data_IF_558532922785
#
_entry.id   IF_558532922785
#
_cell.length_a   1.000
_cell.length_b   1.000
_cell.length_c   1.000
_cell.angle_alpha   90.00
_cell.angle_beta   90.00
_cell.angle_gamma   90.00
#
_symmetry.space_group_name_H-M   'P 1'
#
loop_
_entity.id
_entity.type
_entity.pdbx_description
1 polymer ?
#
# COMPACT_ATOMS: atom_id res chain seq x y z
N UNK A 1 -3.85 19.92 4.09
CA UNK A 1 -5.30 19.47 3.99
C UNK A 1 -5.10 17.95 4.22
N UNK A 2 -6.46 17.08 5.05
CA UNK A 2 -6.12 15.90 5.37
C UNK A 2 -6.66 15.17 4.59
N UNK A 3 -6.41 14.12 4.21
CA UNK A 3 -7.13 12.84 3.55
C UNK A 3 -8.21 12.51 3.94
N UNK A 4 -9.27 12.80 2.92
CA UNK A 4 -10.47 12.10 2.72
C UNK A 4 -11.09 11.04 1.82
N UNK A 5 -11.69 10.27 2.33
CA UNK A 5 -12.08 9.21 0.96
C UNK A 5 -13.59 10.16 0.26
N UNK A 6 -13.22 9.88 -0.94
CA UNK A 6 -14.01 10.91 -2.17
C UNK A 6 -15.42 9.37 -2.08
N UNK A 7 -15.11 7.78 -2.08
CA UNK A 7 -16.04 6.62 -2.24
C UNK A 7 -16.38 6.54 -1.16
N UNK A 8 -17.82 5.60 -1.73
CA UNK A 8 -19.08 5.52 -0.90
C UNK A 8 -18.69 4.16 0.13
N UNK A 9 -17.36 3.51 0.37
CA UNK A 9 -17.67 2.08 1.42
C UNK A 9 -15.91 2.61 2.21
N UNK A 10 -15.78 3.44 2.98
CA UNK A 10 -14.48 3.61 3.84
C UNK A 10 -14.77 3.07 5.13
N UNK A 11 -13.44 2.27 4.99
CA UNK A 11 -13.20 1.41 6.66
C UNK A 11 -11.94 2.28 7.16
N UNK A 12 -11.52 1.55 8.08
CA UNK A 12 -10.07 2.15 8.82
C UNK A 12 -9.05 1.38 7.86
N UNK A 13 -7.68 2.13 8.09
CA UNK A 13 -6.58 1.64 7.04
C UNK A 13 -6.02 0.12 8.03
N UNK A 14 -6.45 0.32 9.19
CA UNK A 14 -6.47 -1.28 9.81
C UNK A 14 -4.89 -1.37 10.16
N UNK A 15 -3.75 -1.45 9.67
CA UNK A 15 -2.34 -1.86 9.72
C UNK A 15 -1.59 -0.36 9.96
N UNK A 16 -0.49 -0.61 10.78
CA UNK A 16 0.85 0.29 10.64
C UNK A 16 1.46 -0.27 9.80
N UNK A 17 2.51 1.19 9.07
CA UNK A 17 3.71 0.66 7.90
C UNK A 17 4.64 1.34 8.61
N UNK A 18 5.27 1.16 9.42
CA UNK A 18 6.69 1.53 10.20
C UNK A 18 7.73 1.26 9.78
N UNK A 19 8.35 0.61 8.05
CA UNK A 19 8.88 -0.44 7.67
C UNK A 19 10.26 0.60 8.13
N UNK A 20 11.23 0.25 7.09
CA UNK A 20 12.62 0.59 7.00
C UNK A 20 12.50 1.77 6.51
N UNK A 21 12.49 2.74 7.22
CA UNK A 21 11.77 4.09 6.72
C UNK A 21 12.52 4.84 5.10
N UNK A 22 13.84 4.24 4.91
CA UNK A 22 14.35 4.27 3.41
C UNK A 22 13.72 3.50 2.28
N UNK A 23 13.50 2.19 2.40
CA UNK A 23 12.95 1.19 1.75
C UNK A 23 11.85 1.73 1.55
N UNK A 24 11.03 1.56 2.63
CA UNK A 24 9.43 1.79 2.64
C UNK A 24 8.78 3.15 1.91
N UNK A 25 9.24 4.29 2.39
CA UNK A 25 9.06 5.58 1.43
C UNK A 25 9.53 5.21 -0.20
N UNK A 26 10.57 5.02 -0.69
CA UNK A 26 11.20 4.91 -1.84
C UNK A 26 10.03 3.86 -2.53
N UNK A 27 9.83 2.68 -2.06
CA UNK A 27 9.00 1.96 -3.00
C UNK A 27 7.51 2.71 -3.08
N UNK A 28 7.02 3.14 -2.02
CA UNK A 28 5.62 3.67 -1.90
C UNK A 28 5.61 4.78 -3.11
N UNK A 29 6.90 5.68 -3.36
CA UNK A 29 7.19 6.42 -3.90
C UNK A 29 7.09 5.77 -5.62
N UNK A 30 7.71 5.00 -6.01
CA UNK A 30 6.97 3.85 -7.32
C UNK A 30 6.09 3.96 -7.46
N UNK A 31 4.94 3.19 -6.21
CA UNK A 31 3.46 3.01 -6.47
C UNK A 31 2.96 4.15 -6.99
N UNK A 32 3.21 5.46 -6.79
CA UNK A 32 2.72 6.12 -6.94
C UNK A 32 2.52 5.82 -8.67
N UNK A 33 3.97 6.01 -9.41
CA UNK A 33 4.66 6.02 -10.50
C UNK A 33 3.85 5.24 -11.47
N UNK A 34 3.60 3.89 -11.15
CA UNK A 34 2.97 2.69 -11.51
C UNK A 34 1.18 3.31 -11.89
N UNK A 35 0.81 3.86 -10.92
CA UNK A 35 -0.44 4.36 -10.69
C UNK A 35 -1.43 4.86 -12.34
N UNK A 36 -0.82 4.54 -12.84
CA UNK A 36 -1.23 5.88 -14.63
C UNK A 36 -2.20 4.81 -15.11
N UNK A 37 -2.33 3.21 -14.74
CA UNK A 37 -2.81 2.48 -15.53
C UNK A 37 -4.21 2.14 -15.01
N UNK A 38 -4.38 2.89 -13.88
CA UNK A 38 -5.48 2.11 -12.84
C UNK A 38 -6.86 2.82 -13.72
N UNK A 39 -8.15 2.03 -13.91
CA UNK A 39 -9.29 2.26 -14.00
C UNK A 39 -10.15 2.34 -13.30
N UNK A 40 -11.20 2.62 -12.93
CA UNK A 40 -11.54 4.00 -13.48
C UNK A 40 -10.77 5.36 -13.24
N UNK A 41 -10.49 6.20 -14.15
CA UNK A 41 -9.80 7.37 -13.59
C UNK A 41 -9.80 7.93 -12.42
N UNK A 42 -11.24 8.21 -11.70
CA UNK A 42 -11.79 8.19 -10.24
C UNK A 42 -10.83 7.47 -8.98
N UNK A 43 -10.59 6.43 -9.46
CA UNK A 43 -9.95 5.20 -8.17
C UNK A 43 -8.63 5.49 -8.41
N UNK A 44 -8.13 5.95 -9.63
CA UNK A 44 -6.68 6.17 -10.10
C UNK A 44 -6.26 7.75 -9.17
N UNK A 45 -7.19 8.72 -9.21
CA UNK A 45 -6.94 9.84 -8.33
C UNK A 45 -6.57 9.78 -6.94
N UNK A 46 -7.92 8.94 -6.55
CA UNK A 46 -8.26 8.60 -5.13
C UNK A 46 -6.77 7.41 -4.93
N UNK A 47 -6.41 6.54 -5.39
CA UNK A 47 -5.00 6.04 -5.12
C UNK A 47 -4.10 6.63 -4.97
N UNK A 48 -3.74 7.59 -5.94
CA UNK A 48 -2.92 8.63 -5.36
C UNK A 48 -2.73 9.49 -4.68
N UNK A 49 -3.96 10.46 -4.25
CA UNK A 49 -4.02 10.97 -2.81
C UNK A 49 -3.68 10.30 -1.63
N UNK A 50 -4.42 8.99 -1.67
CA UNK A 50 -4.17 7.91 -0.70
C UNK A 50 -2.14 7.45 -0.54
N UNK A 51 -1.61 7.60 -1.87
CA UNK A 51 -0.28 7.14 -1.73
C UNK A 51 0.55 8.74 -0.99
N UNK A 52 0.14 9.73 -1.62
CA UNK A 52 0.92 11.38 -1.23
C UNK A 52 0.54 11.10 0.55
N UNK A 53 -0.39 11.19 0.82
CA UNK A 53 -1.12 11.42 2.42
C UNK A 53 -0.41 10.43 3.08
N UNK A 54 0.25 9.26 2.52
CA UNK A 54 0.78 8.34 2.86
C UNK A 54 2.52 8.76 3.65
N UNK A 55 3.03 9.05 1.87
CA UNK A 55 4.25 9.67 2.37
C UNK A 55 4.44 11.10 3.05
N UNK A 56 3.91 11.73 3.04
CA UNK A 56 3.50 12.82 3.87
C UNK A 56 3.18 12.60 5.89
N UNK A 57 3.03 10.97 6.05
CA UNK A 57 2.43 10.60 7.16
C UNK A 57 1.45 10.96 7.87
N UNK A 58 0.73 11.30 7.14
CA UNK A 58 -1.15 11.73 7.26
C UNK A 58 -2.02 10.41 7.73
N UNK A 59 -1.51 9.00 7.17
CA UNK A 59 -1.97 8.04 6.95
C UNK A 59 -1.60 7.46 8.21
N UNK A 60 -2.74 7.49 9.29
CA UNK A 60 -2.48 6.42 10.48
C UNK A 60 -3.76 4.94 10.56
N UNK A 61 -3.59 4.04 11.33
CA UNK A 61 -3.93 2.83 11.84
C UNK A 61 -5.41 3.21 11.33
N UNK A 62 -6.21 4.39 12.31
CA UNK A 62 -7.49 4.65 12.13
C UNK A 62 -7.96 5.84 11.00
N UNK A 63 -7.36 5.95 9.75
CA UNK A 63 -7.61 6.64 9.02
C UNK A 63 -8.73 6.20 8.48
N UNK A 64 -9.44 6.11 7.80
CA UNK A 64 -10.90 6.19 6.79
C UNK A 64 -10.12 5.82 5.45
N UNK A 65 -10.06 4.80 4.80
CA UNK A 65 -9.53 4.87 3.00
C UNK A 65 -10.68 4.12 2.57
N UNK A 66 -11.44 4.27 1.51
CA UNK A 66 -11.84 3.62 0.37
C UNK A 66 -11.27 2.18 0.46
N UNK A 67 -12.20 1.15 0.70
CA UNK A 67 -11.64 0.08 0.82
C UNK A 67 -11.58 -0.32 -0.91
N UNK A 68 -11.81 0.13 -1.77
CA UNK A 68 -10.91 0.18 -3.17
C UNK A 68 -10.01 0.24 -3.66
N UNK A 69 -9.46 1.63 -2.84
CA UNK A 69 -8.07 2.47 -2.62
C UNK A 69 -7.15 1.47 -1.81
N UNK A 70 -7.79 0.80 -0.78
CA UNK A 70 -7.03 -0.41 0.08
C UNK A 70 -6.54 -1.65 -0.92
N UNK A 71 -7.37 -2.13 -1.34
CA UNK A 71 -7.07 -3.18 -2.58
C UNK A 71 -6.15 -3.10 -3.31
N UNK A 72 -6.35 -2.00 -3.98
CA UNK A 72 -4.55 -1.34 -5.00
C UNK A 72 -3.85 -1.23 -4.11
N UNK A 73 -3.46 -0.51 -2.81
CA UNK A 73 -2.59 -0.40 -1.99
C UNK A 73 -1.69 -1.74 -1.82
N UNK A 74 -2.86 -3.01 -1.16
CA UNK A 74 -2.38 -4.10 -0.79
C UNK A 74 -1.74 -5.14 -2.03
N UNK A 75 -2.48 -4.70 -3.46
CA UNK A 75 -1.73 -5.78 -4.60
C UNK A 75 -0.43 -5.05 -4.79
N UNK A 76 -0.28 -3.57 -4.99
CA UNK A 76 1.07 -3.13 -5.02
C UNK A 76 2.08 -3.40 -3.82
N UNK A 77 1.46 -4.42 -2.24
CA UNK A 77 2.47 -4.42 -1.85
C UNK A 77 2.94 -6.25 -1.67
N UNK A 78 1.96 -6.51 -2.62
CA UNK A 78 2.28 -7.96 -3.05
C UNK A 78 2.72 -8.16 -4.23
N UNK A 79 2.64 -7.17 -5.11
CA UNK A 79 3.81 -7.20 -6.44
C UNK A 79 5.09 -7.04 -6.53
N UNK A 80 4.91 -6.24 -4.73
CA UNK A 80 6.83 -5.92 -4.43
C UNK A 80 7.09 -6.52 -3.80
N UNK A 81 6.15 -7.68 -3.04
CA UNK A 81 6.78 -8.53 -2.57
C UNK A 81 7.24 -9.84 -3.68
N UNK A 82 6.88 -10.00 -4.42
CA UNK A 82 6.73 -10.93 -5.73
C UNK A 82 8.53 -10.39 -5.91
N UNK A 83 8.40 -9.58 -6.88
CA UNK A 83 9.77 -8.83 -7.01
C UNK A 83 10.99 -8.85 -6.07
N UNK A 84 10.89 -8.13 -5.10
CA UNK A 84 12.00 -8.04 -4.03
C UNK A 84 12.02 -9.32 -3.08
N UNK A 85 11.56 -10.55 -2.96
CA UNK A 85 11.72 -11.38 -2.05
C UNK A 85 11.85 -12.91 -3.01
N UNK A 86 10.19 -12.99 -3.51
CA UNK A 86 9.86 -14.51 -3.88
C UNK A 86 10.64 -14.80 -4.94
N UNK A 87 10.69 -13.78 -5.98
CA UNK A 87 11.29 -14.57 -7.53
C UNK A 87 13.24 -14.81 -6.98
N UNK A 88 13.65 -13.98 -6.43
CA UNK A 88 14.84 -14.21 -6.24
C UNK A 88 15.82 -13.71 -7.14
N UNK A 89 15.61 -12.33 -7.49
CA UNK A 89 15.92 -11.27 -8.26
C UNK A 89 17.23 -10.82 -7.53
N UNK A 90 16.88 -10.94 -6.11
CA UNK A 90 17.66 -9.67 -5.29
C UNK A 90 18.73 -11.18 -4.19
N UNK A 91 18.88 -12.53 -4.29
CA UNK A 91 19.08 -13.23 -3.36
C UNK A 91 20.36 -12.81 -2.42
N UNK A 92 20.91 -11.64 -3.29
CA UNK A 92 23.14 -11.29 -3.06
C UNK A 92 22.54 -9.80 -2.20
N UNK A 93 21.50 -9.39 -2.30
CA UNK A 93 20.91 -8.28 -1.58
C UNK A 93 19.74 -8.30 -0.28
N UNK A 94 20.42 -8.86 0.92
CA UNK A 94 19.77 -9.04 1.75
C UNK A 94 18.64 -7.86 2.34
N UNK A 95 18.95 -6.34 2.15
CA UNK A 95 18.67 -5.40 2.47
C UNK A 95 17.27 -5.51 1.69
N UNK A 96 17.50 -6.06 0.37
CA UNK A 96 15.77 -5.61 -0.43
C UNK A 96 14.96 -6.76 -0.08
N UNK A 97 15.68 -7.78 0.18
CA UNK A 97 15.04 -9.08 0.26
C UNK A 97 14.15 -8.71 2.07
N UNK A 98 14.74 -8.22 3.14
CA UNK A 98 13.96 -7.96 3.69
C UNK A 98 12.87 -7.27 3.99
N UNK A 99 12.98 -6.43 2.81
CA UNK A 99 11.86 -5.43 2.32
C UNK A 99 11.03 -5.95 1.69
N UNK A 100 11.07 -6.85 0.80
CA UNK A 100 10.08 -7.69 -0.12
C UNK A 100 9.39 -8.25 1.11
N UNK A 101 9.91 -9.02 2.11
CA UNK A 101 9.19 -9.99 3.32
C UNK A 101 8.56 -8.78 4.13
N UNK A 102 8.69 -7.64 4.42
CA UNK A 102 8.32 -6.90 5.11
C UNK A 102 6.88 -7.15 4.33
N UNK A 103 6.68 -6.10 3.33
CA UNK A 103 5.73 -5.74 2.40
C UNK A 103 5.07 -7.40 2.17
N UNK A 104 5.39 -8.62 2.17
CA UNK A 104 4.76 -9.54 2.22
C UNK A 104 3.79 -9.59 3.74
N UNK A 105 4.28 -9.58 4.36
CA UNK A 105 3.64 -9.49 5.61
C UNK A 105 1.84 -8.36 5.92
N UNK A 106 2.42 -7.16 5.37
CA UNK A 106 1.24 -6.08 5.23
C UNK A 106 0.61 -6.34 4.63
N UNK A 107 0.75 -6.92 3.40
CA UNK A 107 -0.13 -7.17 2.71
C UNK A 107 -0.85 -8.01 2.97
N UNK A 108 -0.64 -9.16 3.80
CA UNK A 108 -1.50 -10.50 4.63
C UNK A 108 -2.44 -10.06 5.52
N UNK A 109 -2.06 -9.05 6.02
CA UNK A 109 -2.50 -8.39 7.47
C UNK A 109 -3.45 -7.07 6.79
N UNK A 110 -3.57 -6.27 6.04
CA UNK A 110 -4.30 -5.88 5.34
C UNK A 110 -5.07 -6.52 4.34
N UNK A 111 -4.74 -7.61 3.85
CA UNK A 111 -5.96 -8.30 3.16
C UNK A 111 -6.93 -8.69 3.84
N UNK A 112 -6.57 -9.43 5.67
CA UNK A 112 -7.48 -9.51 6.18
C UNK A 112 -8.23 -9.08 6.80
N UNK A 113 -7.43 -7.92 7.31
CA UNK A 113 -8.44 -6.53 7.65
C UNK A 113 -9.27 -5.93 6.20
N UNK A 114 -9.25 -5.76 4.88
CA UNK A 114 -9.91 -5.83 4.11
C UNK A 114 -11.33 -6.94 4.30
N UNK A 115 -11.24 -8.33 3.76
CA UNK A 115 -11.96 -9.29 4.10
C UNK A 115 -13.06 -9.32 5.31
N UNK A 116 -12.01 -8.90 6.38
CA UNK A 116 -13.14 -9.00 7.61
C UNK A 116 -14.08 -7.74 7.46
N UNK A 117 -14.30 -6.95 6.62
CA UNK A 117 -14.83 -5.40 6.77
C UNK A 117 -15.91 -5.68 5.41
N UNK A 118 -15.65 -6.41 5.11
CA UNK A 118 -16.35 -6.48 3.55
C UNK A 118 -17.97 -8.24 4.12
N UNK A 119 -17.21 -8.88 4.67
CA UNK A 119 -17.94 -9.83 5.72
C UNK A 119 -19.20 -9.56 6.51
#
# INVERSE_FOLDING_TARGET
MAYTPRTTNPITFGITLRGRKDYTGTEVEQFWEAADNIEPLQLMHDYRDFLQAWLHGKIKKNTLVDIDVLKLFAGDLDNRADIDYREGHWDDEPDIVAGGKYFAKKQAQLYAHIKKAEA
#
